data_IF_360967559950
#
_entry.id   IF_360967559950
#
_cell.length_a   1.000
_cell.length_b   1.000
_cell.length_c   1.000
_cell.angle_alpha   90.00
_cell.angle_beta   90.00
_cell.angle_gamma   90.00
#
_symmetry.space_group_name_H-M   'P 1'
#
loop_
_entity.id
_entity.type
_entity.pdbx_description
1 polymer ?
#
# COMPACT_ATOMS: atom_id res chain seq x y z
N UNK A 1 38.31 -19.12 14.61
CA UNK A 1 38.14 -17.67 14.95
C UNK A 1 36.56 -17.71 13.84
N UNK A 2 35.39 -17.99 14.09
CA UNK A 2 34.47 -17.59 13.22
C UNK A 2 34.26 -15.72 13.36
N UNK A 3 34.48 -15.44 12.82
CA UNK A 3 33.83 -13.56 12.64
C UNK A 3 32.58 -13.76 12.51
N UNK A 4 31.43 -13.23 13.31
CA UNK A 4 30.01 -13.02 13.23
C UNK A 4 30.21 -11.79 12.00
N UNK A 5 29.10 -12.34 10.97
CA UNK A 5 29.08 -11.17 10.02
C UNK A 5 28.52 -9.59 10.84
N UNK A 6 29.36 -8.53 10.71
CA UNK A 6 29.47 -7.62 11.52
C UNK A 6 27.52 -7.12 10.54
N UNK A 7 26.70 -6.96 11.29
CA UNK A 7 25.44 -6.36 11.37
C UNK A 7 25.45 -4.62 11.09
N UNK A 8 25.41 -4.38 9.52
CA UNK A 8 25.23 -2.58 9.48
C UNK A 8 24.66 -2.30 10.66
N UNK A 9 25.07 -1.00 10.84
CA UNK A 9 24.73 0.04 12.37
C UNK A 9 23.32 0.54 11.73
N UNK A 10 21.75 0.25 12.29
CA UNK A 10 20.54 1.24 11.82
C UNK A 10 21.30 2.64 11.25
N UNK A 11 20.48 3.08 10.02
CA UNK A 11 21.05 4.59 10.14
C UNK A 11 20.64 5.38 11.10
N UNK A 12 21.60 6.77 11.15
CA UNK A 12 21.48 7.01 12.31
C UNK A 12 20.57 8.25 12.00
N UNK A 13 19.60 8.48 12.25
CA UNK A 13 18.38 9.87 11.72
C UNK A 13 16.99 9.47 11.96
N UNK A 14 16.19 10.40 12.32
CA UNK A 14 14.89 10.44 12.12
C UNK A 14 14.50 9.78 10.94
N UNK A 15 14.36 8.22 10.64
CA UNK A 15 13.32 8.13 9.29
C UNK A 15 12.97 8.90 8.54
N UNK A 16 12.99 9.88 7.37
CA UNK A 16 12.14 10.78 6.71
C UNK A 16 10.72 9.92 6.55
N UNK A 17 9.94 11.29 6.61
CA UNK A 17 8.32 11.12 6.61
C UNK A 17 7.71 10.09 5.22
N UNK A 18 8.62 9.83 4.62
CA UNK A 18 8.50 8.88 3.06
C UNK A 18 9.77 8.11 2.98
N UNK A 19 9.51 7.36 3.66
CA UNK A 19 10.87 5.73 3.90
C UNK A 19 10.06 4.30 3.72
N UNK A 20 11.04 3.72 2.85
CA UNK A 20 10.71 2.30 3.09
C UNK A 20 11.99 1.67 3.87
N UNK A 21 11.97 0.98 4.99
CA UNK A 21 12.64 0.26 5.66
C UNK A 21 12.77 -1.30 5.55
N UNK A 22 13.76 -1.80 4.94
CA UNK A 22 13.79 -3.48 5.04
C UNK A 22 14.41 -3.77 6.64
N UNK A 23 13.57 -4.97 7.38
CA UNK A 23 14.40 -5.65 8.51
C UNK A 23 14.56 -7.13 8.52
N UNK A 24 14.94 -7.74 8.93
CA UNK A 24 15.41 -9.03 9.03
C UNK A 24 15.35 -9.08 11.17
N UNK A 25 14.81 -10.50 10.93
CA UNK A 25 14.45 -11.04 12.55
C UNK A 25 15.59 -11.83 12.81
N UNK A 26 16.96 -12.26 13.07
CA UNK A 26 17.87 -13.22 12.91
C UNK A 26 17.23 -14.25 14.36
N UNK A 27 17.40 -15.27 13.56
CA UNK A 27 16.88 -16.62 14.29
C UNK A 27 15.55 -16.82 14.27
N UNK A 28 14.81 -16.07 13.59
CA UNK A 28 13.33 -16.53 12.77
C UNK A 28 13.15 -16.64 11.70
N UNK A 29 14.43 -16.52 11.06
CA UNK A 29 14.26 -16.68 9.43
C UNK A 29 13.05 -15.70 8.82
N UNK A 30 13.01 -14.52 9.35
CA UNK A 30 11.73 -13.63 9.09
C UNK A 30 12.29 -12.25 8.56
N UNK A 31 12.03 -11.88 7.40
CA UNK A 31 12.09 -10.57 6.75
C UNK A 31 11.40 -9.99 6.55
N UNK A 32 11.38 -8.37 6.50
CA UNK A 32 10.67 -7.87 5.62
C UNK A 32 10.89 -6.01 5.83
N UNK A 33 9.82 -5.63 5.49
CA UNK A 33 9.54 -4.48 5.01
C UNK A 33 9.20 -3.17 5.85
N UNK A 34 8.71 -2.22 6.53
CA UNK A 34 8.49 -1.38 7.06
C UNK A 34 8.34 -0.39 6.30
N UNK A 35 6.76 0.68 5.84
CA UNK A 35 6.87 1.89 5.35
C UNK A 35 6.30 3.26 6.05
N UNK A 36 6.37 4.08 5.78
CA UNK A 36 6.03 5.23 6.72
C UNK A 36 5.86 6.61 5.54
N UNK A 37 4.76 6.96 5.52
CA UNK A 37 4.37 7.73 4.50
C UNK A 37 3.81 9.09 4.84
N UNK A 38 4.20 10.19 4.29
CA UNK A 38 3.38 11.55 5.28
C UNK A 38 3.12 12.41 3.46
N UNK A 39 4.25 13.34 3.59
CA UNK A 39 4.23 14.70 2.83
C UNK A 39 4.19 13.63 1.00
N UNK A 40 4.41 12.63 0.67
CA UNK A 40 3.94 12.01 -0.52
C UNK A 40 2.75 11.17 -0.49
N UNK A 41 1.91 10.88 0.43
CA UNK A 41 0.65 10.52 0.65
C UNK A 41 -0.18 11.90 0.45
N UNK A 42 -0.19 12.42 1.42
CA UNK A 42 -0.62 13.74 1.33
C UNK A 42 -0.47 14.41 -0.11
N UNK A 43 0.48 14.88 -0.92
CA UNK A 43 0.79 15.27 -2.13
C UNK A 43 -0.23 14.55 -3.53
N UNK A 44 -0.24 13.14 -2.99
CA UNK A 44 -0.76 12.23 -3.73
C UNK A 44 -2.31 12.13 -4.15
N UNK A 45 -2.73 12.43 -2.50
CA UNK A 45 -4.57 12.35 -2.42
C UNK A 45 -5.50 14.00 -2.29
N UNK A 46 -4.42 14.95 -2.30
CA UNK A 46 -4.92 16.18 -2.16
C UNK A 46 -4.70 16.75 -3.99
N UNK A 47 -4.26 15.78 -4.86
CA UNK A 47 -4.68 16.37 -6.16
C UNK A 47 -6.03 15.66 -6.70
N UNK A 48 -7.02 15.18 -5.78
CA UNK A 48 -8.49 14.88 -5.77
C UNK A 48 -9.10 15.17 -5.06
N UNK A 49 -10.48 15.77 -4.83
CA UNK A 49 -11.28 16.14 -3.39
C UNK A 49 -12.28 14.93 -3.32
N UNK A 50 -11.03 13.62 -2.71
CA UNK A 50 -11.90 12.57 -2.63
C UNK A 50 -12.36 12.66 -1.24
N UNK A 51 -13.84 12.05 -0.95
CA UNK A 51 -14.67 11.43 0.91
C UNK A 51 -13.08 10.99 1.32
N UNK A 52 -13.28 10.86 2.40
CA UNK A 52 -12.29 10.77 4.06
C UNK A 52 -12.45 9.15 3.55
N UNK A 53 -13.33 8.02 3.56
CA UNK A 53 -13.18 7.10 3.30
C UNK A 53 -12.70 6.92 2.31
N UNK A 54 -12.87 7.27 0.82
CA UNK A 54 -12.30 6.69 -0.11
C UNK A 54 -10.37 7.28 -0.25
N UNK A 55 -10.17 8.17 0.33
CA UNK A 55 -8.88 8.76 0.76
C UNK A 55 -8.23 7.69 1.51
N UNK A 56 -8.54 7.40 3.09
CA UNK A 56 -8.13 5.91 3.31
C UNK A 56 -7.64 4.80 2.77
N UNK A 57 -9.09 4.40 2.17
CA UNK A 57 -8.82 3.12 1.32
C UNK A 57 -7.71 3.64 -0.02
N UNK A 58 -7.86 4.83 -0.60
CA UNK A 58 -6.64 4.76 -1.47
C UNK A 58 -5.53 4.48 -1.18
N UNK A 59 -4.97 5.42 0.54
CA UNK A 59 -3.99 5.21 1.03
C UNK A 59 -3.51 4.12 1.45
N UNK A 60 -4.14 3.16 1.79
CA UNK A 60 -4.03 1.77 1.96
C UNK A 60 -3.73 1.24 0.66
N UNK A 61 -4.45 1.17 -0.51
CA UNK A 61 -3.63 0.66 -1.86
C UNK A 61 -2.30 1.41 -1.60
N UNK A 62 -2.29 2.33 -2.01
CA UNK A 62 -0.99 3.32 -1.98
C UNK A 62 0.27 2.69 -1.37
N UNK A 63 -0.49 2.58 0.32
CA UNK A 63 0.97 1.76 1.13
C UNK A 63 1.47 0.18 0.73
N UNK A 64 0.04 -0.61 0.39
CA UNK A 64 -0.02 -2.15 -0.19
C UNK A 64 1.32 -2.11 -1.05
N UNK A 65 0.89 -0.92 -2.44
CA UNK A 65 2.05 -1.09 -3.52
C UNK A 65 3.26 -0.51 -3.53
N UNK A 66 3.77 0.36 -2.32
CA UNK A 66 4.74 0.45 -2.24
C UNK A 66 5.62 -0.83 -1.87
N UNK A 67 5.19 -0.88 -0.27
CA UNK A 67 5.74 -2.97 0.14
C UNK A 67 6.08 -3.26 -0.76
N UNK A 68 4.80 -3.70 -1.36
CA UNK A 68 5.07 -4.79 -2.59
C UNK A 68 6.27 -4.46 -3.91
N UNK A 69 6.09 -3.19 -4.14
CA UNK A 69 6.75 -2.62 -5.75
C UNK A 69 7.97 -2.53 -5.47
N UNK A 70 8.49 -1.79 -4.07
CA UNK A 70 9.58 -2.13 -3.40
C UNK A 70 10.34 -2.71 -2.89
N UNK A 71 10.09 -4.53 -3.38
CA UNK A 71 10.72 -5.43 -2.84
C UNK A 71 11.33 -5.88 -4.19
N UNK A 72 10.94 -5.97 -5.33
CA UNK A 72 11.48 -5.76 -6.56
C UNK A 72 12.61 -5.25 -6.90
N UNK A 73 13.42 -6.74 -7.51
CA UNK A 73 14.93 -6.51 -7.29
C UNK A 73 15.64 -6.02 -8.83
N UNK A 74 14.71 -5.07 -9.67
CA UNK A 74 15.18 -4.41 -10.74
C UNK A 74 14.37 -3.50 -10.89
N UNK A 75 14.74 -2.25 -11.92
CA UNK A 75 14.18 -1.25 -12.18
C UNK A 75 12.73 -1.91 -13.38
N UNK A 76 11.48 -1.21 -12.83
CA UNK A 76 9.91 -1.94 -13.24
C UNK A 76 9.13 -1.08 -12.97
N UNK A 77 7.80 -1.19 -12.99
CA UNK A 77 6.73 -0.84 -12.42
C UNK A 77 5.58 -1.92 -11.68
N UNK A 78 4.93 -1.92 -10.99
CA UNK A 78 4.60 -2.83 -9.92
C UNK A 78 3.05 -1.69 -10.19
N UNK A 79 1.96 -2.36 -10.70
CA UNK A 79 0.61 -1.88 -10.99
C UNK A 79 -0.28 -2.76 -10.17
N UNK A 80 -0.70 -2.15 -9.13
CA UNK A 80 -2.31 -2.56 -7.94
C UNK A 80 -3.44 -1.68 -8.88
N UNK A 81 -4.53 -2.73 -9.19
CA UNK A 81 -5.86 -2.90 -9.24
C UNK A 81 -6.49 -3.33 -8.99
N UNK A 82 -8.09 -2.64 -8.34
CA UNK A 82 -9.24 -3.36 -8.18
C UNK A 82 -10.24 -3.05 -9.60
N UNK A 83 -11.23 -4.07 -9.50
CA UNK A 83 -12.54 -3.94 -10.23
C UNK A 83 -13.60 -4.73 -9.05
N UNK A 84 -14.82 -3.60 -8.51
CA UNK A 84 -15.65 -4.49 -7.73
C UNK A 84 -16.69 -3.93 -7.64
N UNK A 85 -17.64 -4.39 -7.43
CA UNK A 85 -19.03 -3.78 -7.26
C UNK A 85 -19.68 -3.05 -5.88
N UNK A 86 -18.75 -2.50 -5.04
CA UNK A 86 -18.34 -1.81 -4.00
C UNK A 86 -18.86 -0.22 -4.42
N UNK A 87 -19.13 0.79 -2.95
CA UNK A 87 -19.15 1.89 -3.40
C UNK A 87 -18.06 2.76 -4.19
N UNK A 88 -16.54 1.87 -4.23
CA UNK A 88 -15.15 2.02 -4.22
C UNK A 88 -15.56 1.42 -5.48
N UNK A 89 -15.37 1.18 -6.88
CA UNK A 89 -15.56 0.22 -7.76
C UNK A 89 -14.07 -0.03 -8.50
N UNK A 90 -13.25 1.02 -8.37
CA UNK A 90 -11.82 0.96 -9.09
C UNK A 90 -10.75 1.87 -8.75
N UNK A 91 -10.02 1.34 -7.85
CA UNK A 91 -8.57 1.80 -7.49
C UNK A 91 -7.30 1.55 -8.05
N UNK A 92 -6.93 2.10 -8.24
CA UNK A 92 -5.38 2.42 -9.47
C UNK A 92 -4.12 2.90 -8.93
N UNK A 93 -3.31 1.86 -8.58
CA UNK A 93 -2.17 2.77 -7.93
C UNK A 93 -0.76 2.17 -8.76
N UNK A 94 -0.09 2.75 -9.18
CA UNK A 94 0.86 2.56 -10.18
C UNK A 94 2.55 3.18 -9.45
N UNK A 95 3.38 1.69 -9.22
CA UNK A 95 4.53 2.21 -8.68
C UNK A 95 5.96 2.12 -9.66
N UNK A 96 6.38 3.10 -9.83
CA UNK A 96 7.42 2.78 -10.68
C UNK A 96 8.93 2.96 -10.10
N UNK A 97 9.98 1.70 -9.50
CA UNK A 97 11.09 2.08 -9.31
C UNK A 97 11.99 3.03 -9.96
N UNK A 98 12.88 3.99 -9.34
CA UNK A 98 12.79 3.74 -7.53
C UNK A 98 11.93 4.34 -6.98
N UNK A 99 10.79 5.37 -6.87
CA UNK A 99 9.91 5.94 -6.20
C UNK A 99 9.10 6.48 -6.65
N UNK A 100 8.59 6.59 -7.98
CA UNK A 100 7.30 7.21 -8.96
C UNK A 100 6.11 6.67 -8.82
N UNK A 101 5.25 7.70 -8.12
CA UNK A 101 3.66 7.12 -7.58
C UNK A 101 2.66 7.94 -8.18
N UNK A 102 1.92 6.81 -8.81
CA UNK A 102 0.22 7.62 -9.59
C UNK A 102 -0.64 6.64 -8.51
N UNK A 103 -1.64 6.99 -7.90
CA UNK A 103 -2.75 6.73 -7.54
C UNK A 103 -4.35 7.59 -7.82
N UNK A 104 -5.08 6.75 -7.87
CA UNK A 104 -6.79 6.77 -8.87
C UNK A 104 -7.47 6.35 -8.00
N UNK A 105 -8.67 6.71 -7.55
CA UNK A 105 -9.86 6.23 -7.13
C UNK A 105 -11.46 6.47 -8.19
N UNK A 106 -12.00 5.68 -8.14
CA UNK A 106 -13.39 5.54 -8.71
C UNK A 106 -14.31 5.08 -7.71
N UNK A 107 -15.78 6.47 -7.54
CA UNK A 107 -16.22 5.97 -6.37
C UNK A 107 -18.04 6.42 -7.31
N UNK A 108 -18.61 5.51 -6.42
CA UNK A 108 -20.15 6.53 -6.60
C UNK A 108 -20.45 7.34 -5.34
N UNK A 109 -20.85 8.09 -5.75
CA UNK A 109 -21.36 9.57 -4.91
C UNK A 109 -22.58 9.06 -3.75
N UNK A 110 -23.01 8.58 -5.19
CA UNK A 110 -24.90 8.13 -4.11
C UNK A 110 -24.60 6.96 -3.30
N UNK A 111 -24.43 6.04 -3.64
CA UNK A 111 -24.08 4.67 -3.12
C UNK A 111 -22.93 5.14 -1.65
N UNK A 112 -22.04 5.65 -1.64
CA UNK A 112 -20.82 6.34 -0.49
C UNK A 112 -22.07 6.74 0.14
N UNK A 113 -22.89 7.87 0.26
CA UNK A 113 -23.73 8.59 1.13
C UNK A 113 -24.80 7.94 1.41
N UNK A 114 -24.79 6.77 1.19
CA UNK A 114 -25.97 5.75 1.34
C UNK A 114 -25.28 4.80 2.64
N UNK A 115 -23.98 4.77 3.04
CA UNK A 115 -23.47 3.70 3.99
C UNK A 115 -23.88 4.49 5.38
N UNK A 116 -24.28 3.53 6.04
CA UNK A 116 -24.11 3.72 7.49
C UNK A 116 -22.70 4.01 8.36
N UNK A 117 -21.92 3.05 7.71
CA UNK A 117 -20.69 3.23 8.32
C UNK A 117 -19.60 2.62 7.11
N UNK A 118 -18.33 3.47 6.96
CA UNK A 118 -17.18 3.65 6.21
C UNK A 118 -16.33 2.37 6.37
N UNK A 119 -16.34 1.29 6.40
CA UNK A 119 -15.52 0.51 6.74
C UNK A 119 -14.78 -0.01 5.37
N UNK A 120 -13.57 0.20 4.93
CA UNK A 120 -12.86 -0.15 4.02
C UNK A 120 -13.06 -1.41 3.55
N UNK A 121 -13.49 -2.32 3.97
CA UNK A 121 -13.32 -3.28 3.34
C UNK A 121 -14.86 -3.21 2.19
N UNK A 122 -15.58 -2.86 3.07
CA UNK A 122 -17.20 -2.79 2.57
C UNK A 122 -17.09 -1.69 1.52
N UNK A 123 -15.94 -0.85 1.45
CA UNK A 123 -16.09 0.30 0.13
C UNK A 123 -16.04 -0.49 -0.71
N UNK A 124 -14.95 -1.45 -1.00
CA UNK A 124 -14.61 -2.60 -2.21
C UNK A 124 -15.91 -3.19 -2.32
N UNK A 125 -16.49 -4.13 -1.47
CA UNK A 125 -17.58 -5.08 -2.01
C UNK A 125 -16.79 -6.30 -2.61
N UNK A 126 -17.32 -6.74 -3.57
CA UNK A 126 -16.60 -8.45 -3.90
C UNK A 126 -16.33 -7.55 -5.33
N UNK A 127 -15.26 -8.22 -5.46
CA UNK A 127 -14.77 -8.19 -7.18
C UNK A 127 -13.10 -8.99 -7.07
N UNK A 128 -12.46 -8.09 -7.99
CA UNK A 128 -11.15 -8.73 -7.94
C UNK A 128 -9.73 -7.61 -7.60
N UNK A 129 -8.23 -8.34 -7.22
CA UNK A 129 -7.21 -7.53 -7.15
C UNK A 129 -6.68 -7.67 -8.16
N UNK A 130 -6.02 -7.09 -9.14
CA UNK A 130 -4.91 -7.83 -9.78
C UNK A 130 -3.95 -7.03 -9.66
N UNK A 131 -2.58 -7.54 -9.13
CA UNK A 131 -1.17 -7.24 -9.11
C UNK A 131 -0.02 -7.74 -10.24
N UNK A 132 0.04 -6.51 -10.92
CA UNK A 132 0.97 -6.89 -12.27
C UNK A 132 2.61 -6.30 -12.16
N UNK A 133 3.15 -6.79 -12.88
CA UNK A 133 4.53 -6.43 -12.59
C UNK A 133 5.25 -6.13 -13.97
N UNK A 134 5.70 -5.30 -14.46
CA UNK A 134 5.96 -4.67 -15.24
C UNK A 134 7.68 -4.59 -15.83
N UNK A 135 8.69 -5.32 -16.11
CA UNK A 135 10.22 -5.21 -16.31
C UNK A 135 10.28 -4.56 -17.66
N UNK A 136 9.56 -3.87 -18.42
CA UNK A 136 10.17 -3.70 -19.51
C UNK A 136 9.92 -4.39 -20.64
N UNK A 137 10.12 -3.65 -21.88
CA UNK A 137 10.45 -4.39 -23.44
C UNK A 137 10.82 -5.48 -24.12
N UNK A 138 11.33 -6.60 -23.06
CA UNK A 138 12.21 -7.22 -22.62
C UNK A 138 11.63 -8.94 -22.37
N UNK A 139 10.63 -8.12 -21.37
CA UNK A 139 10.39 -9.48 -20.44
C UNK A 139 8.59 -9.34 -19.83
N UNK A 140 8.02 -10.97 -20.48
CA UNK A 140 6.94 -10.80 -20.41
C UNK A 140 6.38 -10.55 -18.81
N UNK A 141 5.17 -9.85 -19.04
CA UNK A 141 4.51 -9.04 -18.23
C UNK A 141 4.22 -10.75 -16.94
N UNK A 142 4.19 -10.30 -15.88
CA UNK A 142 3.31 -11.47 -14.76
C UNK A 142 2.08 -10.16 -14.04
N UNK A 143 1.13 -11.16 -14.25
CA UNK A 143 -0.03 -10.44 -13.46
C UNK A 143 -0.48 -11.90 -12.19
N UNK A 144 -1.03 -11.36 -11.12
CA UNK A 144 -1.62 -12.25 -10.45
C UNK A 144 -3.13 -11.48 -9.83
N UNK A 145 -3.83 -12.35 -9.76
CA UNK A 145 -4.96 -11.57 -9.52
C UNK A 145 -5.73 -12.66 -8.70
N UNK A 146 -6.55 -12.01 -7.36
CA UNK A 146 -6.81 -12.35 -6.16
C UNK A 146 -8.64 -11.96 -6.19
N UNK A 147 -9.54 -12.81 -6.03
CA UNK A 147 -10.58 -12.56 -5.28
C UNK A 147 -10.82 -11.47 -4.02
N UNK A 148 -11.19 -9.97 -4.50
CA UNK A 148 -12.15 -9.83 -3.22
C UNK A 148 -13.41 -9.89 -2.97
N UNK A 149 -13.51 -10.16 -1.60
CA UNK A 149 -15.07 -11.06 -1.10
C UNK A 149 -15.28 -10.06 -0.23
N UNK A 150 -14.88 -8.46 0.17
CA UNK A 150 -15.58 -7.76 1.55
C UNK A 150 -14.69 -8.13 2.29
N UNK A 151 -13.42 -8.59 2.40
CA UNK A 151 -12.35 -8.59 3.44
C UNK A 151 -10.98 -7.28 3.81
N UNK A 152 -11.18 -6.78 2.23
CA UNK A 152 -10.05 -5.82 2.26
C UNK A 152 -8.92 -6.05 1.84
N UNK A 153 -8.00 -5.33 1.35
CA UNK A 153 -6.49 -4.98 0.86
C UNK A 153 -5.44 -6.01 1.61
N UNK A 154 -5.92 -6.13 3.00
CA UNK A 154 -4.92 -6.56 3.43
C UNK A 154 -4.82 -8.61 3.75
N UNK A 155 -6.37 -8.64 3.72
CA UNK A 155 -6.46 -10.56 2.85
C UNK A 155 -6.50 -10.50 1.80
N UNK A 156 -6.54 -9.73 0.99
CA UNK A 156 -6.25 -10.19 -0.72
C UNK A 156 -5.40 -10.16 -0.91
N UNK A 157 -4.06 -9.19 0.25
CA UNK A 157 -2.65 -9.66 0.21
C UNK A 157 -2.23 -11.01 0.46
N UNK A 158 -3.02 -11.03 1.91
CA UNK A 158 -2.38 -12.61 2.66
C UNK A 158 -2.78 -14.11 1.50
N UNK A 159 -3.75 -13.44 0.53
CA UNK A 159 -4.57 -14.67 -0.44
C UNK A 159 -3.65 -14.62 -1.77
N UNK A 160 -3.07 -13.51 -1.75
CA UNK A 160 -2.19 -13.84 -2.98
C UNK A 160 -0.64 -14.44 -2.50
N UNK A 161 -0.08 -14.00 -1.61
CA UNK A 161 0.95 -14.19 -1.04
C UNK A 161 0.84 -16.30 -0.81
N UNK A 162 -0.41 -16.72 -0.48
CA UNK A 162 -0.37 -18.00 -0.08
C UNK A 162 -0.88 -18.39 -1.45
N UNK A 163 -1.23 -18.35 -2.29
CA UNK A 163 -1.88 -18.67 -3.64
C UNK A 163 -0.56 -18.89 -5.10
N UNK A 164 -0.16 -17.71 -4.95
CA UNK A 164 0.68 -17.18 -6.25
C UNK A 164 2.23 -17.84 -5.48
N UNK A 165 2.67 -17.62 -4.52
CA UNK A 165 4.39 -16.92 -4.04
C UNK A 165 4.38 -17.96 -2.98
N UNK A 166 3.55 -18.66 -2.74
CA UNK A 166 3.63 -20.04 -1.34
C UNK A 166 4.44 -19.53 -0.32
N UNK A 167 4.21 -18.27 0.09
CA UNK A 167 5.46 -17.72 1.35
C UNK A 167 4.27 -17.04 2.58
N UNK A 168 4.55 -18.13 3.40
CA UNK A 168 3.82 -17.37 4.54
C UNK A 168 4.11 -15.76 4.94
N UNK A 169 3.20 -14.78 4.58
CA UNK A 169 3.18 -13.21 4.77
C UNK A 169 2.01 -12.52 5.81
N UNK A 170 2.84 -11.92 6.63
CA UNK A 170 1.59 -10.83 7.03
C UNK A 170 2.01 -9.51 6.31
N UNK A 171 0.39 -8.98 6.61
CA UNK A 171 0.64 -7.34 6.02
C UNK A 171 -0.32 -7.02 7.19
N UNK A 172 0.13 -5.60 7.33
CA UNK A 172 -0.88 -4.80 7.79
C UNK A 172 -0.33 -3.29 7.42
N UNK A 173 -1.87 -2.63 7.00
CA UNK A 173 -1.56 -1.08 6.48
C UNK A 173 -2.62 -0.30 7.70
N UNK A 174 -2.14 1.19 7.65
CA UNK A 174 -2.90 1.93 8.66
C UNK A 174 -2.80 2.86 8.12
N UNK A 175 -3.66 3.88 7.26
CA UNK A 175 -3.79 5.35 7.61
C UNK A 175 -4.63 6.18 8.35
N UNK A 176 -4.27 7.43 8.09
CA UNK A 176 -4.97 8.11 9.19
C UNK A 176 -4.66 9.75 8.37
N UNK A 177 -5.65 10.59 8.51
CA UNK A 177 -5.93 11.89 8.71
C UNK A 177 -5.01 12.72 9.92
N UNK A 178 -4.16 13.62 9.99
CA UNK A 178 -3.67 14.21 10.74
C UNK A 178 -3.77 15.71 11.17
N UNK A 179 -4.80 16.39 11.91
CA UNK A 179 -5.11 17.72 11.89
C UNK A 179 -4.70 18.53 12.85
N UNK A 180 -3.81 19.19 12.61
CA UNK A 180 -2.87 20.32 13.69
C UNK A 180 -3.44 21.66 13.18
N UNK A 181 -3.56 21.79 14.48
CA UNK A 181 -4.13 23.47 15.48
C UNK A 181 -3.22 24.70 15.07
N UNK A 182 -3.04 25.16 13.74
CA UNK A 182 -1.79 26.42 13.99
C UNK A 182 -2.56 27.51 13.94
N UNK A 183 -1.82 28.89 14.32
CA UNK A 183 -1.98 30.73 14.28
C UNK A 183 -3.36 30.66 12.87
N UNK A 184 -2.71 29.82 11.96
CA UNK A 184 -3.33 30.43 10.52
C UNK A 184 -5.18 29.23 10.46
N UNK A 185 -5.38 28.35 11.25
CA UNK A 185 -6.93 27.25 11.29
C UNK A 185 -6.45 26.06 11.44
N UNK A 186 -6.79 25.40 10.67
CA UNK A 186 -6.63 23.74 11.04
C UNK A 186 -5.92 23.04 9.40
N UNK A 187 -4.70 22.62 9.69
CA UNK A 187 -3.95 21.92 8.76
C UNK A 187 -4.36 20.86 8.43
N UNK A 188 -4.26 20.10 7.29
CA UNK A 188 -4.75 18.64 7.31
C UNK A 188 -3.65 17.82 6.62
N UNK A 189 -3.31 16.84 7.09
CA UNK A 189 -2.20 16.31 6.18
C UNK A 189 -2.49 14.75 6.32
N UNK A 190 -1.73 13.79 5.79
CA UNK A 190 -1.93 12.71 5.62
C UNK A 190 -0.90 11.39 6.03
N UNK A 191 -0.76 10.69 7.39
CA UNK A 191 0.24 9.58 7.48
C UNK A 191 -0.74 8.29 6.98
N UNK A 192 0.34 7.64 6.68
CA UNK A 192 0.07 5.98 6.46
C UNK A 192 1.61 5.16 6.82
N UNK A 193 1.10 3.98 7.13
CA UNK A 193 2.50 3.21 7.33
C UNK A 193 1.76 1.51 6.80
N UNK A 194 3.21 1.37 6.67
CA UNK A 194 2.36 -0.55 6.80
C UNK A 194 3.90 -1.33 6.81
N UNK A 195 3.15 -2.73 7.23
CA UNK A 195 4.23 -3.85 7.39
C UNK A 195 4.03 -4.94 6.54
N UNK A 196 5.21 -5.46 6.13
CA UNK A 196 5.09 -6.82 5.51
C UNK A 196 6.20 -7.58 6.25
N UNK A 197 5.87 -8.80 6.57
CA UNK A 197 6.93 -9.68 7.24
C UNK A 197 6.58 -11.20 6.47
N UNK A 198 7.41 -11.89 6.30
CA UNK A 198 7.61 -12.99 5.16
C UNK A 198 9.06 -14.06 5.92
#
# INVERSE_FOLDING_TARGET
MDVAPEVPAPPQGPAGDDAVLPFEVVGLDVRGRIIQMGPALSTLLDRHDYPLPVSKLLGEAIVLTVLLGSSLKFEGQFILQTQTDGPVDMLVVDFRTPGSLRAYARFDAERLAAMEAADPAALLGAGVLAMTIDQGQHTSRYQGIVPLDGSGLEQAAHTYFAQSEQIPTAVRLAVAEVMTRGEGGVDHSWRAGGLMAQ
#
